data_IF_330562457978
#
_entry.id   IF_330562457978
#
_cell.length_a   1.000
_cell.length_b   1.000
_cell.length_c   1.000
_cell.angle_alpha   90.00
_cell.angle_beta   90.00
_cell.angle_gamma   90.00
#
_symmetry.space_group_name_H-M   'P 1'
#
loop_
_entity.id
_entity.type
_entity.pdbx_description
1 polymer ?
#
# COMPACT_ATOMS: atom_id res chain seq x y z
N UNK A 1 -18.23 0.76 10.01
CA UNK A 1 -19.40 -0.05 10.46
C UNK A 1 -20.80 0.20 10.43
N UNK A 2 -20.64 1.64 11.32
CA UNK A 2 -21.75 2.37 11.67
C UNK A 2 -22.88 2.78 10.54
N UNK A 3 -22.26 3.50 8.82
CA UNK A 3 -22.47 3.50 8.09
C UNK A 3 -23.06 2.69 6.97
N UNK A 4 -22.44 1.82 7.17
CA UNK A 4 -22.72 0.59 6.26
C UNK A 4 -23.87 -0.29 7.04
N UNK A 5 -24.23 0.00 8.56
CA UNK A 5 -25.48 -0.40 9.28
C UNK A 5 -26.68 0.82 8.45
N UNK A 6 -26.24 1.87 8.46
CA UNK A 6 -27.53 2.87 8.01
C UNK A 6 -28.40 2.22 6.97
N UNK A 7 -26.57 2.39 6.02
CA UNK A 7 -26.83 1.69 4.63
C UNK A 7 -27.86 0.60 4.19
N UNK A 8 -27.42 -0.06 4.63
CA UNK A 8 -28.38 -1.59 5.12
C UNK A 8 -29.63 -1.94 5.44
N UNK A 9 -29.93 -0.37 5.97
CA UNK A 9 -31.13 -0.45 6.81
C UNK A 9 -32.39 -0.15 5.93
N UNK A 10 -31.68 0.16 4.42
CA UNK A 10 -32.71 1.09 3.61
C UNK A 10 -33.57 -0.40 3.20
N UNK A 11 -34.81 -0.30 3.14
CA UNK A 11 -35.22 -1.96 2.46
C UNK A 11 -35.29 -1.86 1.58
N UNK A 12 -35.17 -1.20 0.45
CA UNK A 12 -34.79 -1.65 -1.02
C UNK A 12 -33.02 -2.36 -0.68
N UNK A 13 -32.47 -2.18 -0.31
CA UNK A 13 -31.15 -2.80 0.22
C UNK A 13 -31.34 -4.15 0.86
N UNK A 14 -32.08 -3.85 1.87
CA UNK A 14 -32.45 -5.22 2.57
C UNK A 14 -34.04 -5.68 2.69
N UNK A 15 -34.64 -6.27 1.41
CA UNK A 15 -35.80 -6.40 1.43
C UNK A 15 -36.37 -7.50 2.55
N UNK A 16 -36.00 -8.08 3.03
CA UNK A 16 -35.96 -9.42 3.47
C UNK A 16 -36.40 -9.00 5.28
N UNK A 17 -36.20 -7.62 5.89
CA UNK A 17 -35.78 -7.21 7.22
C UNK A 17 -34.61 -8.33 7.78
N UNK A 18 -33.75 -8.50 7.23
CA UNK A 18 -32.25 -9.43 8.00
C UNK A 18 -31.60 -8.43 9.04
N UNK A 19 -31.18 -8.76 9.72
CA UNK A 19 -30.36 -7.97 11.03
C UNK A 19 -28.91 -7.93 10.05
N UNK A 20 -28.36 -6.88 10.27
CA UNK A 20 -26.74 -6.44 9.87
C UNK A 20 -26.15 -7.16 10.54
N UNK A 21 -26.03 -7.71 11.28
CA UNK A 21 -25.39 -8.77 12.13
C UNK A 21 -25.56 -10.46 11.21
N UNK A 22 -27.05 -10.66 11.13
CA UNK A 22 -26.64 -12.06 10.50
C UNK A 22 -26.51 -11.71 8.96
N UNK A 23 -27.07 -10.75 8.53
CA UNK A 23 -26.37 -10.73 6.99
C UNK A 23 -24.56 -10.24 6.74
N UNK A 24 -24.33 -10.29 7.42
CA UNK A 24 -22.73 -10.11 7.79
C UNK A 24 -22.19 -11.77 7.82
N UNK A 25 -23.03 -12.27 9.08
CA UNK A 25 -22.35 -13.33 9.22
C UNK A 25 -22.12 -14.92 8.16
N UNK A 26 -23.82 -14.34 7.84
CA UNK A 26 -24.27 -15.21 6.28
C UNK A 26 -23.14 -14.78 5.10
N UNK A 27 -22.99 -13.33 4.81
CA UNK A 27 -22.34 -13.39 3.20
C UNK A 27 -20.92 -12.70 3.31
N UNK A 28 -20.12 -12.75 4.28
CA UNK A 28 -18.96 -11.87 4.86
C UNK A 28 -18.52 -12.94 5.37
N UNK A 29 -16.93 -13.27 4.66
CA UNK A 29 -15.93 -13.60 5.14
C UNK A 29 -14.44 -12.77 5.28
N UNK A 30 -13.88 -12.67 6.40
CA UNK A 30 -12.44 -12.05 6.37
C UNK A 30 -11.61 -12.35 6.61
N UNK A 31 -10.40 -12.74 5.37
CA UNK A 31 -9.33 -13.21 5.48
C UNK A 31 -7.87 -12.16 5.53
N UNK A 32 -6.94 -12.77 6.47
CA UNK A 32 -5.72 -11.65 6.71
C UNK A 32 -5.08 -11.76 5.15
N UNK A 33 -4.59 -10.21 4.68
CA UNK A 33 -4.05 -10.50 3.66
C UNK A 33 -3.45 -9.14 3.28
N UNK A 34 -2.05 -9.53 2.69
CA UNK A 34 -1.28 -8.20 2.44
C UNK A 34 -0.92 -7.92 0.32
N UNK A 35 -1.85 -6.87 0.56
CA UNK A 35 -0.87 -6.80 -1.29
C UNK A 35 0.48 -6.01 -1.30
N UNK A 36 1.36 -5.62 -0.42
CA UNK A 36 2.63 -5.56 -0.33
C UNK A 36 3.38 -6.48 -0.18
N UNK A 37 3.27 -7.74 -0.03
CA UNK A 37 3.21 -8.89 -0.04
C UNK A 37 2.91 -10.20 -1.33
N UNK A 38 4.40 -10.30 -1.46
CA UNK A 38 3.98 -11.80 -2.58
C UNK A 38 3.37 -12.87 -2.30
N UNK A 39 2.29 -13.71 -3.01
CA UNK A 39 0.81 -14.52 -2.59
C UNK A 39 0.14 -13.95 -1.95
N UNK A 40 0.17 -12.50 -1.57
CA UNK A 40 -1.09 -11.53 -0.89
C UNK A 40 -0.18 -12.16 0.55
N UNK A 41 0.66 -12.96 1.46
CA UNK A 41 0.57 -13.43 2.94
C UNK A 41 -0.71 -14.19 3.04
N UNK A 42 -1.34 -14.77 2.39
CA UNK A 42 -2.61 -15.73 2.27
C UNK A 42 -2.16 -17.20 3.16
N UNK A 43 -2.50 -17.66 3.76
CA UNK A 43 -2.46 -19.03 4.49
C UNK A 43 -3.23 -19.75 3.31
N UNK A 44 -3.09 -21.38 3.54
CA UNK A 44 -3.81 -22.29 2.64
C UNK A 44 -5.56 -22.44 2.33
N UNK A 45 -5.99 -21.72 3.60
CA UNK A 45 -7.30 -21.27 4.14
C UNK A 45 -7.99 -20.28 3.21
N UNK A 46 -7.10 -19.24 3.68
CA UNK A 46 -7.73 -17.92 3.05
C UNK A 46 -7.15 -17.90 1.38
N UNK A 47 -6.00 -18.65 1.14
CA UNK A 47 -6.21 -19.01 -0.17
C UNK A 47 -7.24 -19.46 -1.10
N UNK A 48 -7.80 -20.38 -0.48
CA UNK A 48 -9.12 -21.04 -1.15
C UNK A 48 -10.29 -20.19 -0.57
N UNK A 49 -10.78 -19.38 0.17
CA UNK A 49 -11.73 -18.29 0.08
C UNK A 49 -11.65 -17.47 -1.27
N UNK A 50 -10.15 -17.30 -1.13
CA UNK A 50 -9.96 -16.24 -2.47
C UNK A 50 -10.01 -16.66 -4.01
N UNK A 51 -9.44 -18.23 -3.82
CA UNK A 51 -9.59 -18.58 -4.96
C UNK A 51 -11.16 -18.86 -5.20
N UNK A 52 -12.14 -19.03 -4.59
CA UNK A 52 -13.19 -19.14 -4.66
C UNK A 52 -14.16 -17.95 -5.16
N UNK A 53 -13.33 -16.82 -5.16
CA UNK A 53 -14.07 -15.80 -6.06
C UNK A 53 -14.38 -15.55 -7.30
N UNK A 54 -15.81 -15.33 -8.11
CA UNK A 54 -15.54 -14.83 -9.56
C UNK A 54 -14.95 -13.25 -9.76
N UNK A 55 -14.76 -12.62 -8.85
CA UNK A 55 -14.80 -11.11 -8.85
C UNK A 55 -14.20 -10.70 -7.68
N UNK A 56 -13.14 -9.56 -8.37
CA UNK A 56 -11.94 -9.33 -6.99
C UNK A 56 -12.38 -7.49 -7.12
N UNK A 57 -12.63 -6.60 -6.30
CA UNK A 57 -12.73 -5.31 -6.16
C UNK A 57 -11.59 -5.07 -5.31
N UNK A 58 -10.36 -4.67 -6.10
CA UNK A 58 -9.28 -3.84 -5.54
C UNK A 58 -9.09 -2.59 -5.37
N UNK A 59 -9.42 -1.56 -3.99
CA UNK A 59 -9.30 -0.63 -3.79
C UNK A 59 -8.41 -0.43 -2.48
N UNK A 60 -7.20 -1.52 -2.24
CA UNK A 60 -6.14 -1.08 -1.26
C UNK A 60 -5.43 -0.02 -1.77
N UNK A 61 -4.82 0.92 -0.98
CA UNK A 61 -4.02 2.09 -1.78
C UNK A 61 -3.05 2.84 -0.38
N UNK A 62 -2.26 3.05 -0.31
CA UNK A 62 -1.22 4.06 0.46
C UNK A 62 -2.04 5.09 -0.47
N UNK A 63 -3.09 6.04 0.72
CA UNK A 63 -3.52 7.19 -0.04
C UNK A 63 -2.92 8.09 0.73
N UNK A 64 -2.03 8.89 1.54
CA UNK A 64 -1.24 10.02 1.84
C UNK A 64 -0.33 10.34 0.66
N UNK A 65 -0.40 11.55 0.68
CA UNK A 65 0.88 12.28 -0.09
C UNK A 65 2.22 12.47 0.20
N UNK A 66 2.22 12.30 1.84
CA UNK A 66 3.33 12.30 2.15
C UNK A 66 4.07 11.02 2.80
N UNK A 67 3.48 9.72 1.85
CA UNK A 67 3.92 8.49 1.43
C UNK A 67 5.68 7.77 1.26
N UNK A 68 6.55 7.34 1.85
CA UNK A 68 7.45 7.11 0.96
C UNK A 68 7.52 6.10 -0.13
N UNK A 69 8.34 6.37 -1.61
CA UNK A 69 8.26 6.05 -2.56
C UNK A 69 8.27 4.84 -2.85
N UNK A 70 9.18 4.54 -1.69
CA UNK A 70 9.19 2.62 -1.85
C UNK A 70 7.91 1.70 -1.58
N UNK A 71 7.07 2.62 -0.53
CA UNK A 71 5.96 2.22 0.35
C UNK A 71 4.78 2.33 -0.89
N UNK A 72 4.78 3.76 -1.75
CA UNK A 72 3.33 4.06 -2.34
C UNK A 72 3.77 3.14 -3.55
N UNK A 73 4.88 2.65 -4.10
CA UNK A 73 5.44 1.94 -5.25
C UNK A 73 4.70 0.14 -4.88
N UNK A 74 5.31 -0.23 -3.59
CA UNK A 74 4.71 -1.53 -3.83
C UNK A 74 3.67 -1.68 -2.93
N UNK A 75 2.77 -0.93 -2.90
CA UNK A 75 1.23 -1.26 -2.40
C UNK A 75 0.55 -0.65 -3.49
N UNK A 76 0.62 0.73 -4.15
CA UNK A 76 -0.21 0.97 -5.51
C UNK A 76 0.30 0.42 -6.90
N UNK A 77 1.38 0.22 -6.76
CA UNK A 77 1.74 -0.24 -8.53
C UNK A 77 1.84 -2.07 -8.57
N UNK A 78 2.42 -2.67 -7.31
CA UNK A 78 2.75 -3.78 -7.07
C UNK A 78 1.92 -4.27 -6.34
N UNK A 79 0.89 -3.33 -5.98
CA UNK A 79 -0.02 -4.43 -5.29
C UNK A 79 -1.14 -5.40 -6.57
N UNK A 80 -1.78 -4.07 -7.11
CA UNK A 80 -2.68 -4.82 -8.47
C UNK A 80 -1.78 -5.82 -9.18
N UNK A 81 -0.88 -5.89 -9.39
CA UNK A 81 0.27 -7.41 -10.30
C UNK A 81 0.11 -8.27 -9.47
N UNK A 82 0.32 -8.03 -8.04
CA UNK A 82 0.49 -9.18 -7.00
C UNK A 82 -0.66 -10.04 -7.19
N UNK A 83 -2.25 -9.47 -6.73
CA UNK A 83 -3.23 -10.10 -7.13
C UNK A 83 -3.17 -10.72 -8.36
N UNK A 84 -3.06 -9.90 -9.61
CA UNK A 84 -3.30 -10.80 -10.74
C UNK A 84 -2.14 -11.86 -10.54
N UNK A 85 -0.90 -11.92 -10.27
CA UNK A 85 -0.04 -13.06 -10.18
C UNK A 85 -0.55 -14.50 -9.37
N UNK A 86 -1.18 -13.83 -7.88
CA UNK A 86 -1.72 -14.52 -7.14
C UNK A 86 -3.08 -15.37 -7.83
N UNK A 87 -3.83 -14.56 -8.44
CA UNK A 87 -5.28 -15.57 -9.25
C UNK A 87 -4.14 -16.17 -10.31
N UNK A 88 -3.21 -15.96 -11.21
CA UNK A 88 -2.48 -16.72 -12.07
C UNK A 88 -1.72 -18.27 -11.42
N UNK A 89 -1.09 -18.13 -10.40
CA UNK A 89 -0.54 -19.14 -9.43
C UNK A 89 -1.46 -20.25 -8.68
N UNK A 90 -3.09 -19.56 -8.43
CA UNK A 90 -4.36 -20.44 -8.15
C UNK A 90 -4.87 -21.24 -9.47
N UNK A 91 -4.62 -20.38 -10.85
CA UNK A 91 -5.43 -21.10 -11.86
C UNK A 91 -6.61 -20.31 -12.00
N UNK A 92 -6.96 -19.44 -11.08
CA UNK A 92 -8.24 -18.81 -11.39
C UNK A 92 -8.46 -17.55 -12.33
N UNK A 93 -9.84 -17.04 -13.04
CA UNK A 93 -9.57 -15.91 -13.84
C UNK A 93 -11.06 -14.93 -13.16
N UNK A 94 -10.54 -14.73 -12.46
CA UNK A 94 -12.15 -13.58 -11.87
C UNK A 94 -12.01 -12.02 -12.70
N UNK A 95 -13.52 -12.03 -12.76
CA UNK A 95 -13.42 -10.45 -12.79
C UNK A 95 -12.64 -9.53 -11.98
N UNK A 96 -11.58 -8.63 -12.52
CA UNK A 96 -11.22 -7.65 -11.74
C UNK A 96 -11.69 -6.33 -12.06
N UNK A 97 -11.84 -5.52 -10.73
CA UNK A 97 -12.06 -4.47 -10.97
C UNK A 97 -11.51 -3.33 -10.34
N UNK A 98 -10.53 -2.29 -10.68
CA UNK A 98 -9.51 -1.61 -10.11
C UNK A 98 -10.49 -0.41 -9.64
N UNK A 99 -10.30 0.08 -8.15
CA UNK A 99 -10.36 1.37 -7.97
C UNK A 99 -9.61 2.57 -7.73
N UNK A 100 -9.20 3.15 -8.93
CA UNK A 100 -8.15 4.59 -8.87
C UNK A 100 -8.05 5.66 -8.88
N UNK A 101 -7.40 6.16 -8.98
CA UNK A 101 -7.39 7.64 -9.21
C UNK A 101 -7.23 8.24 -10.69
N UNK A 102 -7.96 9.16 -10.82
CA UNK A 102 -8.69 9.89 -12.25
C UNK A 102 -7.40 10.97 -12.26
N UNK A 103 -6.29 11.17 -11.54
CA UNK A 103 -5.39 12.24 -11.99
C UNK A 103 -4.06 11.71 -12.57
N UNK A 104 -4.20 10.79 -13.43
CA UNK A 104 -3.14 10.33 -14.58
C UNK A 104 -2.72 11.34 -15.35
N UNK A 105 -3.49 12.57 -15.80
CA UNK A 105 -2.73 13.70 -17.08
C UNK A 105 -1.98 14.85 -16.77
N UNK A 106 -1.23 14.21 -15.31
CA UNK A 106 0.43 15.05 -14.64
C UNK A 106 -0.40 16.45 -14.41
N UNK A 107 0.79 17.12 -15.43
CA UNK A 107 0.82 18.70 -15.30
C UNK A 107 -0.28 19.11 -16.61
N UNK A 108 -0.59 18.22 -16.93
CA UNK A 108 -1.45 18.67 -18.39
C UNK A 108 -2.70 20.15 -18.05
N UNK A 109 -2.57 20.65 -19.02
CA UNK A 109 -3.89 21.66 -19.07
C UNK A 109 -4.88 21.79 -19.91
N UNK A 110 -5.97 21.62 -19.85
CA UNK A 110 -7.29 21.81 -20.92
C UNK A 110 -7.92 20.18 -20.83
N UNK A 111 -8.95 19.89 -21.49
CA UNK A 111 -9.03 18.63 -21.37
C UNK A 111 -8.83 17.62 -21.13
N UNK A 112 -8.56 16.43 -20.41
CA UNK A 112 -8.22 15.60 -20.20
C UNK A 112 -9.13 14.60 -20.86
N UNK A 113 -8.91 14.05 -22.10
CA UNK A 113 -10.27 12.53 -22.58
C UNK A 113 -9.92 11.40 -21.76
N UNK A 114 -11.54 10.82 -21.61
CA UNK A 114 -11.21 9.69 -20.99
C UNK A 114 -10.83 8.74 -22.17
N UNK A 115 -9.50 8.15 -22.04
CA UNK A 115 -9.05 7.27 -22.46
C UNK A 115 -7.64 6.16 -21.88
N UNK A 116 -7.39 5.69 -22.38
CA UNK A 116 -6.05 4.86 -22.28
C UNK A 116 -4.91 5.60 -21.43
N UNK A 117 -4.16 5.18 -20.81
CA UNK A 117 -2.94 6.80 -20.59
C UNK A 117 -1.29 6.20 -21.75
N UNK A 118 -2.09 4.54 -22.09
CA UNK A 118 -0.55 4.40 -23.37
C UNK A 118 -1.25 5.51 -24.73
N UNK A 119 -2.33 5.84 -25.07
CA UNK A 119 -3.40 6.29 -25.98
C UNK A 119 -3.25 7.74 -25.85
N UNK A 120 -2.66 8.47 -24.82
CA UNK A 120 -2.80 9.66 -24.65
C UNK A 120 -1.70 10.64 -24.38
N UNK A 121 -1.56 11.55 -24.62
CA UNK A 121 -0.21 12.70 -24.77
C UNK A 121 0.62 12.63 -23.27
N UNK A 122 0.35 11.91 -22.16
CA UNK A 122 0.89 11.76 -21.05
C UNK A 122 1.23 10.68 -20.65
N UNK A 123 1.63 9.70 -21.82
CA UNK A 123 2.71 8.76 -21.92
C UNK A 123 3.67 9.08 -21.87
N UNK A 124 4.25 9.32 -21.02
CA UNK A 124 5.91 9.35 -21.03
C UNK A 124 7.00 8.78 -20.94
N UNK A 125 6.42 7.40 -21.28
CA UNK A 125 7.55 6.15 -22.08
C UNK A 125 8.07 5.23 -20.57
N UNK A 126 7.44 5.89 -19.97
CA UNK A 126 8.27 4.96 -18.18
C UNK A 126 8.31 3.70 -18.26
N UNK A 127 9.21 3.00 -18.39
CA UNK A 127 9.17 1.30 -17.53
C UNK A 127 9.05 0.95 -16.16
N UNK A 128 7.55 0.92 -15.81
CA UNK A 128 6.95 0.93 -14.50
C UNK A 128 8.15 -0.63 -14.26
N UNK A 129 8.95 -1.40 -14.57
CA UNK A 129 9.23 -2.40 -14.05
C UNK A 129 11.48 -2.11 -14.04
N UNK A 130 11.35 -0.76 -14.40
CA UNK A 130 12.38 -0.04 -14.02
C UNK A 130 12.15 1.01 -13.06
N UNK A 131 11.44 1.54 -12.58
CA UNK A 131 10.66 2.56 -11.70
C UNK A 131 10.80 1.56 -10.51
N UNK A 132 9.99 0.49 -10.24
CA UNK A 132 10.29 -0.66 -9.35
C UNK A 132 11.63 -0.72 -8.67
N UNK A 133 12.54 -1.09 -9.56
CA UNK A 133 13.77 -2.07 -9.50
C UNK A 133 14.67 -0.42 -9.24
N UNK A 134 14.54 0.94 -9.19
CA UNK A 134 14.81 1.83 -8.69
C UNK A 134 14.40 2.63 -7.75
N UNK A 135 13.26 2.16 -6.86
CA UNK A 135 12.83 2.57 -6.31
C UNK A 135 12.94 1.65 -4.63
N UNK A 136 13.09 0.22 -5.16
CA UNK A 136 13.68 -0.32 -3.98
C UNK A 136 15.20 -0.37 -4.20
N UNK A 137 16.46 -0.11 -4.84
CA UNK A 137 17.57 0.34 -4.81
C UNK A 137 17.71 1.26 -4.03
N UNK A 138 16.75 2.20 -4.49
CA UNK A 138 16.87 3.68 -3.63
C UNK A 138 16.62 3.08 -1.74
N UNK A 139 16.00 2.70 -2.04
CA UNK A 139 15.26 2.01 -0.39
C UNK A 139 16.72 1.46 0.19
N UNK A 140 17.19 0.42 -0.60
CA UNK A 140 18.33 -0.32 0.01
C UNK A 140 19.79 1.32 0.34
N UNK A 141 19.91 1.62 -0.28
CA UNK A 141 20.96 2.53 -0.52
C UNK A 141 20.46 3.83 0.98
N UNK A 142 19.64 3.88 0.89
CA UNK A 142 19.38 4.73 2.14
C UNK A 142 19.00 3.78 3.68
N UNK A 143 18.80 3.16 3.50
CA UNK A 143 18.74 1.95 4.59
C UNK A 143 20.27 1.57 4.48
N UNK A 144 21.03 1.81 4.04
CA UNK A 144 22.69 1.32 4.02
C UNK A 144 23.39 2.33 4.38
N UNK A 145 23.03 4.00 3.95
CA UNK A 145 23.65 4.90 4.81
C UNK A 145 22.45 5.36 6.17
N UNK A 146 21.50 4.93 6.79
CA UNK A 146 21.60 4.82 7.60
C UNK A 146 22.06 4.27 8.82
N UNK A 147 22.74 3.12 8.53
CA UNK A 147 23.06 2.17 9.17
C UNK A 147 25.08 2.58 9.68
N UNK A 148 25.59 3.61 8.40
CA UNK A 148 26.90 4.01 8.63
C UNK A 148 27.04 4.72 9.92
N UNK A 149 28.32 4.42 10.39
CA UNK A 149 28.66 4.90 11.57
C UNK A 149 28.41 5.93 12.18
N UNK A 150 28.88 7.36 11.47
CA UNK A 150 29.01 8.17 11.60
C UNK A 150 27.29 9.00 12.01
N UNK A 151 26.10 8.65 11.10
CA UNK A 151 24.82 8.15 10.75
C UNK A 151 23.80 7.59 12.47
N UNK A 152 24.81 6.26 12.52
CA UNK A 152 23.93 5.62 14.05
C UNK A 152 24.60 6.82 15.19
N UNK A 153 26.03 7.21 15.14
CA UNK A 153 26.31 7.73 16.18
C UNK A 153 25.90 9.76 16.21
N UNK A 154 25.35 9.70 15.39
CA UNK A 154 24.11 11.31 15.06
C UNK A 154 22.96 10.83 16.24
N UNK A 155 22.00 9.72 15.48
CA UNK A 155 21.16 9.30 15.85
C UNK A 155 21.03 8.86 17.97
N UNK A 156 22.30 8.16 18.14
CA UNK A 156 22.51 7.69 19.52
C UNK A 156 22.84 9.12 19.79
N UNK A 157 23.63 10.03 19.66
CA UNK A 157 23.50 11.66 20.28
C UNK A 157 21.68 12.23 20.77
N UNK A 158 21.45 12.15 19.59
CA UNK A 158 19.84 13.16 19.67
C UNK A 158 19.18 12.36 20.70
N UNK A 159 18.93 10.52 20.45
CA UNK A 159 18.45 9.90 21.60
C UNK A 159 18.62 10.14 22.95
N UNK A 160 20.01 10.20 23.25
CA UNK A 160 20.56 11.24 24.44
C UNK A 160 19.98 12.22 24.96
N UNK A 161 20.02 13.01 23.97
CA UNK A 161 19.40 14.30 24.59
C UNK A 161 18.01 14.19 24.98
N UNK A 162 17.31 14.28 24.27
CA UNK A 162 16.20 13.37 24.42
C UNK A 162 15.68 12.73 25.40
N UNK A 163 15.93 11.23 26.16
CA UNK A 163 15.97 10.68 27.00
C UNK A 163 16.85 10.79 28.57
N UNK A 164 17.68 12.11 28.61
CA UNK A 164 18.87 12.32 29.55
C UNK A 164 19.43 10.53 29.85
N UNK A 165 19.32 9.83 31.34
CA UNK A 165 19.96 9.19 32.32
C UNK A 165 19.07 8.38 32.29
N UNK A 166 18.07 7.93 30.49
CA UNK A 166 17.71 6.95 30.42
C UNK A 166 18.39 5.51 30.37
N UNK A 167 18.03 4.17 30.69
CA UNK A 167 18.56 2.91 30.50
C UNK A 167 18.71 2.71 29.19
N UNK A 168 19.66 1.53 28.97
CA UNK A 168 20.22 1.07 27.41
C UNK A 168 19.59 0.89 26.59
N UNK A 169 18.15 0.00 27.30
CA UNK A 169 17.02 -0.20 25.77
C UNK A 169 16.61 0.41 25.71
N UNK A 170 16.13 1.56 26.56
CA UNK A 170 15.38 2.72 26.01
C UNK A 170 15.96 3.82 24.98
N UNK A 171 17.32 3.72 25.10
CA UNK A 171 18.16 4.49 24.18
C UNK A 171 18.08 3.82 22.81
N UNK A 172 18.52 1.86 23.14
CA UNK A 172 18.67 1.59 21.77
C UNK A 172 17.12 1.87 20.92
N UNK A 173 16.06 1.83 21.22
CA UNK A 173 14.52 1.79 21.01
C UNK A 173 14.57 2.86 20.68
N UNK A 174 14.68 4.27 20.99
CA UNK A 174 14.68 5.83 20.69
C UNK A 174 15.78 5.80 19.21
N UNK A 175 17.07 5.48 19.28
CA UNK A 175 17.88 5.39 18.10
C UNK A 175 17.54 4.98 16.97
N UNK A 176 16.60 3.81 17.18
CA UNK A 176 16.24 2.68 15.92
C UNK A 176 15.35 4.03 15.30
N UNK A 177 14.22 4.61 16.21
CA UNK A 177 12.88 4.97 16.17
C UNK A 177 13.19 6.68 15.34
N UNK A 178 14.33 7.27 15.58
CA UNK A 178 15.12 8.15 14.80
C UNK A 178 15.62 7.84 13.70
N UNK A 179 16.66 6.51 13.23
CA UNK A 179 17.14 6.24 11.92
C UNK A 179 15.87 5.93 11.19
N UNK A 180 14.62 5.09 11.82
CA UNK A 180 13.67 5.06 10.55
C UNK A 180 12.59 6.55 9.98
N UNK A 181 12.56 7.21 11.30
CA UNK A 181 11.78 8.81 11.10
C UNK A 181 12.68 9.50 10.00
N UNK A 182 14.29 9.21 9.65
CA UNK A 182 15.26 9.71 9.24
C UNK A 182 14.75 9.02 7.77
N UNK A 183 15.07 7.98 7.69
CA UNK A 183 14.41 6.94 6.45
C UNK A 183 13.48 7.10 5.68
N UNK A 184 12.59 7.19 6.59
CA UNK A 184 11.12 7.37 6.17
C UNK A 184 11.13 8.69 5.06
N UNK A 185 12.09 10.17 6.07
CA UNK A 185 11.96 11.05 5.40
C UNK A 185 12.77 11.22 4.23
N UNK A 186 13.73 10.81 3.61
CA UNK A 186 14.40 10.69 2.93
C UNK A 186 14.03 10.33 1.86
N UNK A 187 12.99 8.74 1.98
CA UNK A 187 11.94 8.79 0.67
C UNK A 187 10.64 9.18 0.38
N UNK A 188 10.27 10.16 1.23
CA UNK A 188 9.26 10.96 0.86
C UNK A 188 9.91 12.16 0.50
N UNK A 189 11.05 12.43 0.31
CA UNK A 189 11.75 13.68 -0.30
C UNK A 189 11.95 13.36 -1.66
N UNK A 190 12.24 11.59 -1.97
CA UNK A 190 13.00 11.30 -2.79
C UNK A 190 11.92 11.32 -3.85
N UNK A 191 10.47 10.99 -3.26
CA UNK A 191 9.09 10.97 -4.29
C UNK A 191 8.84 12.33 -4.63
N UNK A 192 9.30 13.21 -3.68
CA UNK A 192 8.53 14.50 -4.04
C UNK A 192 9.51 15.49 -5.16
N UNK A 193 11.15 14.84 -5.31
CA UNK A 193 11.70 15.60 -6.23
C UNK A 193 11.42 14.68 -7.88
N UNK A 194 10.66 13.24 -7.29
CA UNK A 194 10.66 12.51 -8.84
C UNK A 194 9.21 13.15 -9.61
#
# INVERSE_FOLDING_TARGET
FDRLKSELADPVLNPGGETFEAMVARRAVAIGGDVSTDGLGLNEVDQAVFASCDTIIHSAAAVSFDSPLDSAVEINLMGPVRIAQACQALGIMPHMVGVSTCYVAGNWRGNAPEALVSDGHWDIGLSWKKEVAASRRLRGDIEAQSRGSEKLAFFRSEARKELGAAGGPALASKTESLREAWVKAQLVEAGRSR
#
